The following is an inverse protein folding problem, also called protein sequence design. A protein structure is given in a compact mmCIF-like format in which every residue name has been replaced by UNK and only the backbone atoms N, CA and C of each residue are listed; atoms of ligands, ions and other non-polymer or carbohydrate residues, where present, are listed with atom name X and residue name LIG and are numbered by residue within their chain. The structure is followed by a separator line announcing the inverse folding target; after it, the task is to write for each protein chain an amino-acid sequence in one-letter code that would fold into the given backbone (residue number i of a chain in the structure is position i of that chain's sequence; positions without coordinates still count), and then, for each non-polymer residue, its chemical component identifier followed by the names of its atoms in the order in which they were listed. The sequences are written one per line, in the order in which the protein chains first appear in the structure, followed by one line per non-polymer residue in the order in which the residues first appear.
data_IF_981126596096
#
_entry.id   IF_981126596096
#
_cell.length_a   1.000
_cell.length_b   1.000
_cell.length_c   1.000
_cell.angle_alpha   90.00
_cell.angle_beta   90.00
_cell.angle_gamma   90.00
#
_symmetry.space_group_name_H-M   'P 1'
#
loop_
_entity.id
_entity.type
_entity.pdbx_description
1 polymer ?
#
# COMPACT_ATOMS: atom_id res chain seq x y z
N UNK A 1 -6.64 12.86 -3.35
CA UNK A 1 -6.19 13.79 -3.89
C UNK A 1 -5.32 12.75 -4.92
N UNK A 2 -5.54 12.79 -5.84
CA UNK A 2 -4.62 11.12 -6.31
C UNK A 2 -3.31 11.50 -6.85
N UNK A 3 -2.11 10.72 -6.10
CA UNK A 3 -0.93 11.56 -6.18
C UNK A 3 -0.15 10.30 -7.29
N UNK A 4 0.54 11.02 -7.70
CA UNK A 4 1.28 10.13 -8.68
C UNK A 4 2.92 9.65 -7.72
N UNK A 5 3.38 8.35 -7.58
CA UNK A 5 4.44 7.79 -6.97
C UNK A 5 5.17 7.61 -7.90
N UNK A 6 6.87 7.96 -8.02
CA UNK A 6 7.69 7.46 -8.60
C UNK A 6 8.57 6.07 -7.20
N UNK A 7 8.57 4.84 -7.95
CA UNK A 7 8.99 3.71 -6.65
C UNK A 7 10.74 3.79 -7.90
N UNK A 8 10.81 3.76 -8.84
CA UNK A 8 11.98 3.37 -9.52
C UNK A 8 12.33 4.85 -10.80
N UNK A 9 13.65 4.87 -11.61
CA UNK A 9 13.11 5.52 -12.33
C UNK A 9 12.77 5.69 -13.56
N UNK A 10 11.75 4.66 -14.25
CA UNK A 10 11.07 4.39 -15.00
C UNK A 10 9.34 4.08 -14.54
N UNK A 11 9.57 3.77 -13.16
CA UNK A 11 8.18 2.83 -12.58
C UNK A 11 7.48 4.33 -11.99
N UNK A 12 6.62 4.70 -12.38
CA UNK A 12 5.26 5.48 -11.83
C UNK A 12 4.15 4.96 -11.52
N UNK A 13 3.24 4.95 -10.56
CA UNK A 13 1.95 4.44 -10.47
C UNK A 13 1.27 5.14 -9.92
N UNK A 14 0.05 5.12 -9.61
CA UNK A 14 -0.90 6.27 -9.36
C UNK A 14 -1.33 5.44 -8.28
N UNK A 15 -1.49 6.34 -7.06
CA UNK A 15 -2.05 5.90 -5.54
C UNK A 15 -3.12 6.28 -5.58
N UNK A 16 -4.43 4.71 -5.69
CA UNK A 16 -5.58 4.53 -5.63
C UNK A 16 -6.22 4.26 -4.74
N UNK A 17 -5.12 3.70 -3.53
CA UNK A 17 -6.00 3.86 -2.17
C UNK A 17 -5.35 4.61 -0.91
N UNK A 18 -6.24 5.52 -0.41
CA UNK A 18 -6.17 6.39 0.64
C UNK A 18 -5.42 5.61 1.92
N UNK A 19 -4.20 6.62 2.82
CA UNK A 19 -4.04 5.98 3.76
C UNK A 19 -4.10 5.14 4.77
N UNK A 20 -5.40 5.34 5.36
CA UNK A 20 -6.36 4.51 6.04
C UNK A 20 -6.61 2.98 5.36
N UNK A 21 -6.92 3.11 4.25
CA UNK A 21 -7.39 1.75 3.48
C UNK A 21 -5.95 1.23 3.60
N UNK A 22 -4.70 1.74 2.88
CA UNK A 22 -3.63 1.00 2.99
C UNK A 22 -3.26 0.39 4.04
N UNK A 23 -3.07 1.34 4.86
CA UNK A 23 -2.91 -0.04 6.49
C UNK A 23 -3.83 -0.84 7.13
N UNK A 24 -5.39 -0.93 6.94
CA UNK A 24 -5.90 -1.68 7.14
C UNK A 24 -5.65 -2.64 6.29
N UNK A 25 -5.11 -2.61 4.93
CA UNK A 25 -4.87 -4.27 3.84
C UNK A 25 -3.50 -4.50 4.75
N UNK A 26 -2.85 -4.03 5.24
CA UNK A 26 -1.01 -4.32 5.97
C UNK A 26 -2.01 -5.29 7.06
N UNK A 27 -2.82 -4.73 7.69
CA UNK A 27 -3.41 -5.21 9.19
C UNK A 27 -3.73 -6.65 8.39
N UNK A 28 -4.52 -6.54 7.95
CA UNK A 28 -5.96 -7.94 7.28
C UNK A 28 -4.52 -8.85 6.78
N UNK A 29 -3.79 -8.52 6.01
CA UNK A 29 -2.73 -9.43 5.81
C UNK A 29 -1.68 -10.39 6.61
N UNK A 30 -1.28 -9.33 7.46
CA UNK A 30 -0.50 -9.77 8.62
C UNK A 30 -1.22 -10.88 9.51
N UNK A 31 -2.69 -10.78 10.05
CA UNK A 31 -3.24 -11.45 10.84
C UNK A 31 -4.01 -12.45 9.70
N UNK A 32 -3.95 -12.56 8.21
CA UNK A 32 -4.57 -13.72 7.60
C UNK A 32 -3.36 -15.07 7.08
N UNK A 33 -1.96 -14.37 7.17
CA UNK A 33 -1.10 -15.34 7.25
C UNK A 33 -0.34 -15.62 8.29
N UNK A 34 -0.40 -14.74 9.61
CA UNK A 34 -0.08 -15.36 10.76
C UNK A 34 1.47 -14.59 10.74
N UNK A 35 1.56 -13.68 9.53
CA UNK A 35 2.99 -13.10 9.82
C UNK A 35 3.56 -12.04 11.26
N UNK A 36 4.84 -12.74 11.52
CA UNK A 36 4.99 -11.94 12.94
C UNK A 36 5.78 -10.69 12.27
N UNK A 37 5.66 -9.94 13.26
CA UNK A 37 5.98 -8.65 13.23
C UNK A 37 7.75 -8.10 13.47
#
# INVERSE_FOLDING_TARGET
MKVERKVFADFSYREVLDTKTRELIRVAVATATGCPD
#
